data_IF_890933598733
#
_entry.id   IF_890933598733
#
_cell.length_a   1.000
_cell.length_b   1.000
_cell.length_c   1.000
_cell.angle_alpha   90.00
_cell.angle_beta   90.00
_cell.angle_gamma   90.00
#
_symmetry.space_group_name_H-M   'P 1'
#
loop_
_entity.id
_entity.type
_entity.pdbx_description
1 polymer ?
#
# COMPACT_ATOMS: atom_id res chain seq x y z
N UNK A 1 -9.41 21.55 54.37
CA UNK A 1 -8.31 22.59 54.48
C UNK A 1 -8.21 23.38 53.72
N UNK A 2 -8.88 24.65 53.77
CA UNK A 2 -7.71 25.93 54.19
C UNK A 2 -7.48 26.42 53.15
N UNK A 3 -7.82 28.08 52.88
CA UNK A 3 -7.25 28.89 51.53
C UNK A 3 -5.89 29.32 52.09
N UNK A 4 -4.93 29.76 51.31
CA UNK A 4 -4.90 31.35 51.32
C UNK A 4 -3.75 31.78 50.11
N UNK A 5 -4.59 32.65 49.17
CA UNK A 5 -3.96 34.12 49.25
C UNK A 5 -2.72 34.23 48.31
N UNK A 6 -3.06 34.97 46.97
CA UNK A 6 -3.29 36.61 46.88
C UNK A 6 -1.91 37.15 47.22
N UNK A 7 -1.46 38.01 45.53
CA UNK A 7 -0.78 39.22 45.82
C UNK A 7 -1.44 39.87 44.15
N UNK A 8 -2.32 40.78 44.16
CA UNK A 8 -2.67 41.87 43.08
C UNK A 8 -1.53 43.10 43.47
N UNK A 9 -0.73 43.62 43.04
CA UNK A 9 -0.04 44.74 43.04
C UNK A 9 -0.61 45.41 41.96
N UNK A 10 -1.27 46.44 41.87
CA UNK A 10 -1.07 47.49 41.31
C UNK A 10 -0.89 48.73 41.85
N UNK A 11 0.22 49.31 41.18
CA UNK A 11 0.61 51.12 41.45
C UNK A 11 0.60 52.07 40.17
N UNK A 12 -0.32 52.37 39.71
CA UNK A 12 -0.48 53.58 39.05
C UNK A 12 0.13 54.89 39.13
N UNK A 13 0.27 55.87 38.11
CA UNK A 13 0.21 57.47 37.97
C UNK A 13 1.70 57.98 37.49
N UNK A 14 2.21 58.46 36.80
CA UNK A 14 2.32 59.18 36.16
C UNK A 14 3.23 60.08 36.74
N UNK A 15 4.44 61.00 36.22
CA UNK A 15 5.07 62.85 35.86
C UNK A 15 6.34 62.58 35.06
N UNK A 16 6.03 63.36 34.25
CA UNK A 16 6.66 63.94 33.27
C UNK A 16 8.48 64.76 33.79
N UNK A 17 9.39 64.66 32.95
CA UNK A 17 10.24 65.34 32.46
C UNK A 17 11.54 65.50 33.01
N UNK A 18 12.58 65.74 32.05
CA UNK A 18 13.87 66.60 32.17
C UNK A 18 14.92 65.84 32.61
N UNK A 19 16.26 65.49 31.92
CA UNK A 19 17.86 65.28 32.17
C UNK A 19 18.39 64.45 32.28
N UNK A 20 19.19 64.43 30.69
CA UNK A 20 20.61 63.61 30.53
C UNK A 20 21.17 62.84 31.52
N UNK A 21 20.94 62.02 31.73
CA UNK A 21 22.08 60.91 32.94
C UNK A 21 21.71 59.22 33.02
N UNK A 22 21.50 59.00 31.81
CA UNK A 22 20.91 57.42 31.47
C UNK A 22 21.03 56.45 30.35
N UNK A 23 21.37 57.71 29.44
CA UNK A 23 22.09 56.43 28.56
C UNK A 23 22.95 55.20 28.14
N UNK A 24 24.10 55.26 29.45
CA UNK A 24 24.82 54.26 29.54
C UNK A 24 24.29 52.85 30.35
N UNK A 25 23.51 53.24 30.96
CA UNK A 25 22.84 52.05 31.94
C UNK A 25 21.89 51.28 31.39
N UNK A 26 21.18 52.25 30.20
CA UNK A 26 20.32 51.61 29.88
C UNK A 26 20.93 50.08 28.67
N UNK A 27 21.84 51.07 27.92
CA UNK A 27 22.23 50.44 26.97
C UNK A 27 23.08 48.88 27.73
N UNK A 28 23.90 48.94 28.36
CA UNK A 28 24.29 47.75 29.23
C UNK A 28 23.55 46.86 29.54
N UNK A 29 21.95 47.57 29.62
CA UNK A 29 20.78 46.15 30.25
C UNK A 29 20.33 45.91 28.70
N UNK A 30 20.10 46.68 27.60
CA UNK A 30 19.90 45.75 26.57
C UNK A 30 21.03 44.98 26.14
N UNK A 31 22.04 45.03 25.92
CA UNK A 31 23.11 44.33 25.44
C UNK A 31 23.21 42.97 26.41
N UNK A 32 22.75 43.06 28.01
CA UNK A 32 23.00 42.27 28.97
C UNK A 32 21.30 41.04 28.77
N UNK A 33 20.14 41.65 28.25
CA UNK A 33 18.81 41.35 27.65
C UNK A 33 19.46 40.30 26.32
N UNK A 34 19.84 40.90 25.09
CA UNK A 34 20.36 40.33 24.22
C UNK A 34 21.18 39.50 23.89
N UNK A 35 22.16 39.51 24.86
CA UNK A 35 22.89 38.22 25.18
C UNK A 35 22.06 36.43 26.19
N UNK A 36 21.31 37.01 26.92
CA UNK A 36 20.63 36.31 27.92
C UNK A 36 19.38 35.65 27.11
N UNK A 37 19.02 36.77 25.83
CA UNK A 37 17.57 35.76 24.98
C UNK A 37 19.03 35.23 24.21
N UNK A 38 20.14 35.42 23.57
CA UNK A 38 20.96 34.75 22.32
C UNK A 38 21.17 33.54 23.12
N UNK A 39 21.60 33.36 24.30
CA UNK A 39 21.73 32.12 24.91
C UNK A 39 20.83 31.01 25.57
N UNK A 40 19.54 31.62 25.41
CA UNK A 40 18.38 30.76 26.01
C UNK A 40 18.05 30.22 24.56
N UNK A 41 17.55 31.31 23.17
CA UNK A 41 17.68 30.74 21.52
C UNK A 41 18.91 30.00 21.52
N UNK A 42 19.96 29.44 21.85
CA UNK A 42 20.56 28.54 21.56
C UNK A 42 20.54 27.38 22.45
N UNK A 43 20.07 27.65 23.64
CA UNK A 43 20.03 26.20 24.36
C UNK A 43 18.57 25.19 24.10
N UNK A 44 17.73 26.10 23.49
CA UNK A 44 16.12 25.97 23.00
C UNK A 44 16.39 25.09 21.37
N UNK A 45 17.55 25.90 20.77
CA UNK A 45 17.54 25.08 19.25
C UNK A 45 18.39 23.85 19.51
N UNK A 46 19.03 23.65 20.80
CA UNK A 46 20.14 22.69 21.03
C UNK A 46 19.18 21.40 21.80
N UNK A 47 17.90 21.66 22.65
CA UNK A 47 17.38 20.76 23.21
C UNK A 47 15.61 20.82 22.27
N UNK A 48 15.52 21.05 21.04
CA UNK A 48 14.43 20.82 19.70
C UNK A 48 15.50 20.04 18.95
N UNK A 49 17.00 19.74 18.92
CA UNK A 49 17.54 18.98 18.04
C UNK A 49 17.60 18.28 18.73
N UNK A 50 17.93 17.67 19.90
CA UNK A 50 17.95 16.56 21.24
C UNK A 50 16.77 15.83 21.03
N UNK A 51 15.58 16.24 20.77
CA UNK A 51 14.31 15.66 21.26
C UNK A 51 13.89 15.64 19.88
N UNK A 52 14.44 15.73 18.95
CA UNK A 52 13.89 15.29 17.28
C UNK A 52 14.87 14.18 16.93
N UNK A 53 15.69 13.75 17.32
CA UNK A 53 16.75 13.16 17.27
C UNK A 53 16.16 11.93 17.62
N UNK A 54 15.79 11.45 18.85
CA UNK A 54 15.49 10.64 19.45
C UNK A 54 13.92 9.88 19.36
N UNK A 55 13.04 10.15 18.87
CA UNK A 55 11.56 9.86 17.68
C UNK A 55 12.38 9.68 15.95
N UNK A 56 13.79 8.87 15.78
CA UNK A 56 14.08 8.50 15.20
C UNK A 56 12.90 7.01 15.34
N UNK A 57 11.81 6.82 15.07
CA UNK A 57 10.76 5.65 14.67
C UNK A 57 11.58 5.69 13.29
N UNK A 58 12.39 4.27 13.85
CA UNK A 58 12.71 3.08 12.51
C UNK A 58 12.02 3.01 11.72
N UNK A 59 11.79 3.69 10.39
CA UNK A 59 10.41 3.66 9.93
C UNK A 59 10.20 2.72 9.21
N UNK A 60 9.80 1.61 9.89
CA UNK A 60 9.66 0.08 9.72
C UNK A 60 8.45 -0.04 8.74
N UNK A 61 9.04 -0.33 7.54
CA UNK A 61 8.16 -0.92 6.59
C UNK A 61 7.05 -1.69 7.15
N UNK A 62 5.38 -1.27 6.58
CA UNK A 62 4.39 -1.56 7.56
C UNK A 62 4.58 -3.64 6.91
N UNK A 63 4.03 -4.17 8.20
CA UNK A 63 4.27 -5.56 7.84
C UNK A 63 2.88 -6.09 7.50
N UNK A 64 2.54 -6.88 6.33
CA UNK A 64 1.38 -7.53 5.86
C UNK A 64 1.41 -9.10 6.81
N UNK A 65 0.06 -8.80 7.11
CA UNK A 65 -0.74 -9.99 7.62
C UNK A 65 -2.09 -9.71 7.39
N UNK A 66 -2.71 -10.74 7.94
CA UNK A 66 -4.26 -10.78 6.95
C UNK A 66 -5.00 -9.32 7.89
N UNK A 67 -6.04 -8.83 7.08
CA UNK A 67 -6.43 -7.50 7.38
C UNK A 67 -7.06 -7.48 8.15
N UNK A 68 -7.43 -6.79 8.89
CA UNK A 68 -8.08 -6.62 10.08
C UNK A 68 -9.49 -6.67 10.30
N UNK A 69 -10.28 -6.97 11.44
CA UNK A 69 -11.62 -6.98 11.22
C UNK A 69 -11.91 -5.82 11.15
N UNK A 70 -11.79 -4.86 11.46
CA UNK A 70 -12.46 -3.40 11.02
C UNK A 70 -12.48 -3.74 9.15
N UNK A 71 -10.98 -3.69 8.41
CA UNK A 71 -11.26 -3.42 7.70
C UNK A 71 -11.82 -4.64 6.85
N UNK A 72 -12.19 -5.58 6.96
CA UNK A 72 -12.86 -6.70 6.23
C UNK A 72 -14.41 -6.28 6.62
N UNK A 73 -14.66 -5.76 7.30
CA UNK A 73 -16.50 -5.63 7.53
C UNK A 73 -16.24 -4.41 6.28
N UNK A 74 -16.18 -3.69 6.03
CA UNK A 74 -15.96 -3.15 4.75
C UNK A 74 -16.28 -4.02 3.33
N UNK A 75 -15.86 -5.34 3.76
CA UNK A 75 -16.41 -5.93 2.42
C UNK A 75 -17.12 -7.58 2.76
N UNK A 76 -18.17 -6.93 1.58
CA UNK A 76 -20.00 -7.53 1.44
C UNK A 76 -19.25 -8.55 0.01
N UNK A 77 -19.14 -9.43 0.41
CA UNK A 77 -18.88 -11.03 -0.40
C UNK A 77 -20.27 -11.20 -1.74
N UNK A 78 -19.31 -11.21 -3.04
CA UNK A 78 -20.95 -11.78 -4.02
C UNK A 78 -21.39 -13.10 -4.06
N UNK A 79 -20.48 -14.11 -3.36
CA UNK A 79 -20.29 -15.30 -3.21
C UNK A 79 -20.43 -16.21 -4.47
N UNK A 80 -19.32 -15.73 -5.56
CA UNK A 80 -18.68 -16.06 -6.45
C UNK A 80 -17.81 -17.13 -6.22
N UNK A 81 -17.85 -18.51 -6.17
CA UNK A 81 -16.45 -19.23 -5.35
C UNK A 81 -14.89 -18.70 -6.02
N UNK A 82 -14.04 -18.30 -5.66
CA UNK A 82 -12.91 -18.38 -5.55
C UNK A 82 -11.69 -19.99 -5.34
N UNK A 83 -11.26 -19.95 -6.93
CA UNK A 83 -10.36 -21.38 -6.70
C UNK A 83 -9.20 -21.02 -7.25
N UNK A 84 -7.81 -21.78 -7.25
CA UNK A 84 -6.64 -21.78 -7.67
C UNK A 84 -6.15 -20.63 -7.80
N UNK A 85 -5.88 -20.13 -6.18
CA UNK A 85 -5.57 -18.83 -5.71
C UNK A 85 -4.13 -19.02 -6.33
N UNK A 86 -3.59 -17.91 -6.52
CA UNK A 86 -1.82 -17.98 -6.29
C UNK A 86 -1.25 -16.91 -6.56
N UNK A 87 -0.38 -16.35 -5.44
CA UNK A 87 0.62 -15.31 -5.73
C UNK A 87 2.37 -16.34 -6.47
N UNK A 88 2.53 -14.72 -7.05
CA UNK A 88 3.67 -14.76 -7.61
C UNK A 88 4.17 -13.26 -8.41
N UNK A 89 5.29 -13.65 -9.11
CA UNK A 89 5.57 -12.32 -10.03
C UNK A 89 5.90 -12.83 -11.58
N UNK A 90 5.17 -11.95 -12.32
CA UNK A 90 5.73 -11.83 -13.74
C UNK A 90 7.03 -11.60 -14.02
N UNK A 91 7.51 -12.24 -14.40
CA UNK A 91 9.22 -12.68 -14.87
C UNK A 91 9.63 -13.33 -15.75
N UNK A 92 11.10 -13.75 -15.78
CA UNK A 92 12.20 -13.95 -17.20
C UNK A 92 12.50 -15.85 -16.58
N UNK A 93 12.35 -16.77 -17.27
CA UNK A 93 12.01 -18.35 -16.61
C UNK A 93 13.00 -19.02 -18.14
N UNK A 94 14.04 -19.88 -17.64
CA UNK A 94 14.64 -20.69 -18.45
C UNK A 94 13.88 -21.95 -18.71
N UNK A 95 14.20 -22.46 -20.23
CA UNK A 95 13.91 -23.91 -20.38
C UNK A 95 14.68 -24.86 -21.16
N UNK A 96 14.86 -25.68 -21.28
CA UNK A 96 15.94 -26.37 -22.53
C UNK A 96 15.01 -26.86 -23.52
N UNK A 97 15.49 -26.84 -24.65
CA UNK A 97 15.19 -27.20 -25.96
C UNK A 97 16.51 -27.96 -26.68
N UNK A 98 16.49 -29.19 -26.22
CA UNK A 98 17.59 -30.07 -26.92
C UNK A 98 18.73 -29.86 -25.88
N UNK A 99 19.77 -29.41 -26.50
CA UNK A 99 20.68 -28.66 -25.24
C UNK A 99 20.70 -27.31 -25.20
N UNK A 100 20.28 -26.41 -25.84
CA UNK A 100 19.89 -24.82 -25.32
C UNK A 100 18.93 -25.15 -24.52
N UNK A 101 19.70 -23.52 -23.59
CA UNK A 101 18.85 -22.68 -22.80
C UNK A 101 18.43 -21.60 -23.34
N UNK A 102 16.86 -21.82 -23.52
CA UNK A 102 16.15 -20.43 -23.99
C UNK A 102 15.36 -19.62 -22.93
N UNK A 103 15.38 -18.67 -22.89
CA UNK A 103 14.56 -17.42 -21.62
C UNK A 103 13.21 -17.09 -22.62
N UNK A 104 12.38 -17.18 -21.56
CA UNK A 104 10.86 -16.31 -22.07
C UNK A 104 10.22 -16.12 -20.41
N UNK A 105 9.29 -15.03 -20.92
CA UNK A 105 8.70 -14.30 -19.64
C UNK A 105 7.60 -15.02 -19.18
N UNK A 106 7.22 -15.22 -18.46
CA UNK A 106 6.33 -16.03 -17.31
C UNK A 106 5.62 -15.54 -16.19
N UNK A 107 4.65 -16.27 -15.38
CA UNK A 107 3.97 -15.91 -13.99
C UNK A 107 4.87 -17.12 -13.37
N UNK A 108 6.06 -16.79 -12.09
CA UNK A 108 6.58 -17.16 -12.05
C UNK A 108 6.81 -17.65 -10.40
N UNK A 109 7.57 -18.38 -9.95
CA UNK A 109 7.73 -18.27 -8.21
C UNK A 109 5.90 -18.32 -7.52
N UNK A 110 5.57 -19.46 -8.43
CA UNK A 110 3.85 -19.21 -7.39
C UNK A 110 3.85 -20.09 -6.27
N UNK A 111 3.29 -19.29 -5.54
CA UNK A 111 3.10 -20.12 -4.09
C UNK A 111 1.31 -20.19 -4.20
N UNK A 112 0.59 -21.39 -3.46
CA UNK A 112 -0.56 -21.32 -3.48
C UNK A 112 -1.42 -20.32 -2.03
N UNK A 113 -2.40 -19.91 -2.67
CA UNK A 113 -2.75 -19.03 -1.33
C UNK A 113 -4.49 -19.40 -0.97
N UNK A 114 -4.99 -18.78 0.41
CA UNK A 114 -6.02 -19.55 0.78
C UNK A 114 -7.00 -18.19 0.30
N UNK A 115 -8.29 -18.46 0.15
CA UNK A 115 -9.26 -17.44 0.30
C UNK A 115 -10.17 -17.55 1.97
N UNK A 116 -9.89 -16.51 2.56
CA UNK A 116 -10.31 -16.04 3.79
C UNK A 116 -11.68 -15.67 3.47
N UNK A 117 -12.61 -15.47 4.39
CA UNK A 117 -13.63 -14.90 5.17
C UNK A 117 -14.56 -15.09 3.85
N UNK A 118 -14.60 -15.73 2.99
CA UNK A 118 -15.50 -15.28 1.68
C UNK A 118 -14.83 -15.30 0.27
N UNK A 119 -14.28 -14.33 0.27
CA UNK A 119 -13.44 -13.98 -0.72
C UNK A 119 -12.72 -12.51 -0.28
N UNK A 120 -11.68 -13.04 0.80
CA UNK A 120 -10.46 -11.98 0.92
C UNK A 120 -9.31 -12.92 0.40
N UNK A 121 -8.17 -12.78 -0.39
CA UNK A 121 -7.22 -13.28 -1.16
C UNK A 121 -6.06 -12.78 -0.09
N UNK A 122 -4.89 -13.79 -0.14
CA UNK A 122 -3.81 -13.43 0.53
C UNK A 122 -3.35 -11.69 0.27
N UNK A 123 -2.99 -11.25 1.40
CA UNK A 123 -1.91 -10.10 1.29
C UNK A 123 -0.59 -10.25 0.71
N UNK A 124 -0.66 -9.17 -0.40
CA UNK A 124 0.79 -9.14 -1.42
C UNK A 124 1.99 -7.91 -1.21
N UNK A 125 3.35 -8.16 -1.12
CA UNK A 125 3.85 -7.51 -1.59
C UNK A 125 3.73 -6.77 -2.60
N UNK A 126 4.73 -5.91 -2.50
CA UNK A 126 4.79 -4.68 -3.63
C UNK A 126 4.99 -5.45 -4.60
N UNK A 127 5.34 -5.49 -5.98
CA UNK A 127 5.38 -6.05 -7.16
C UNK A 127 4.84 -7.72 -7.37
N UNK A 128 3.96 -8.26 -6.38
CA UNK A 128 3.55 -9.29 -6.26
C UNK A 128 2.36 -9.42 -7.45
N UNK A 129 1.90 -10.78 -8.07
CA UNK A 129 0.77 -10.24 -8.71
C UNK A 129 0.21 -11.58 -7.68
N UNK A 130 -1.09 -11.17 -7.62
CA UNK A 130 -2.33 -12.22 -7.35
C UNK A 130 -2.88 -12.81 -8.61
N UNK A 131 -3.45 -14.37 -9.03
CA UNK A 131 -3.79 -15.26 -9.51
C UNK A 131 -5.12 -15.47 -8.85
N UNK A 132 -5.89 -15.46 -9.76
CA UNK A 132 -7.16 -16.65 -9.11
C UNK A 132 -8.73 -17.07 -10.14
N UNK A 133 -8.92 -17.99 -10.04
CA UNK A 133 -9.79 -18.13 -10.63
C UNK A 133 -11.60 -18.42 -10.44
N UNK A 134 -12.89 -18.01 -11.10
CA UNK A 134 -14.09 -17.68 -11.04
C UNK A 134 -14.89 -18.69 -12.04
N UNK A 135 -15.78 -18.67 -11.53
CA UNK A 135 -16.94 -19.59 -12.18
C UNK A 135 -17.44 -18.53 -13.50
N UNK A 136 -17.18 -19.11 -14.94
CA UNK A 136 -17.55 -17.93 -15.83
C UNK A 136 -18.76 -17.41 -15.64
N UNK A 137 -19.51 -18.80 -15.33
CA UNK A 137 -21.15 -18.68 -15.67
C UNK A 137 -21.91 -17.56 -14.61
N UNK A 138 -21.33 -17.77 -13.96
CA UNK A 138 -21.90 -16.96 -12.13
C UNK A 138 -20.98 -15.65 -12.83
N UNK A 139 -19.86 -14.95 -12.66
CA UNK A 139 -19.12 -13.80 -13.35
C UNK A 139 -19.92 -12.96 -14.09
N UNK A 140 -19.92 -14.13 -14.98
CA UNK A 140 -21.17 -13.13 -16.33
C UNK A 140 -22.72 -12.91 -16.07
N UNK A 141 -22.93 -14.00 -14.80
CA UNK A 141 -24.33 -13.43 -14.83
C UNK A 141 -24.77 -12.23 -13.63
N UNK A 142 -23.57 -11.50 -12.87
CA UNK A 142 -24.09 -10.66 -12.23
C UNK A 142 -23.97 -9.34 -13.34
N UNK A 143 -23.10 -9.30 -14.02
CA UNK A 143 -23.40 -8.23 -14.89
C UNK A 143 -23.05 -7.10 -14.41
N UNK A 144 -23.27 -6.17 -15.00
CA UNK A 144 -22.54 -4.67 -14.56
C UNK A 144 -21.00 -4.00 -14.42
N UNK A 145 -20.65 -3.17 -13.59
CA UNK A 145 -19.35 -2.63 -14.04
C UNK A 145 -19.03 -2.54 -13.17
N UNK A 146 -17.59 -3.23 -13.13
CA UNK A 146 -17.07 -4.08 -12.13
C UNK A 146 -15.20 -2.67 -11.54
N UNK A 147 -15.45 -2.63 -10.55
CA UNK A 147 -14.70 -1.52 -10.42
C UNK A 147 -13.38 -1.54 -9.30
N UNK A 148 -12.30 -1.31 -9.39
CA UNK A 148 -10.93 -1.38 -7.81
C UNK A 148 -11.54 -0.07 -7.47
N UNK A 149 -11.57 -0.28 -5.73
CA UNK A 149 -11.15 0.73 -4.59
C UNK A 149 -10.51 0.44 -3.49
N UNK A 150 -9.60 0.98 -3.50
CA UNK A 150 -8.84 1.42 -2.00
C UNK A 150 -8.70 1.94 -1.07
N UNK A 151 -9.10 1.68 -0.25
CA UNK A 151 -8.24 2.62 1.02
C UNK A 151 -7.17 2.27 2.01
N UNK A 152 -6.97 3.30 2.86
CA UNK A 152 -5.74 3.22 3.23
C UNK A 152 -5.88 2.48 4.61
N UNK A 153 -5.20 1.10 4.57
CA UNK A 153 -4.97 0.24 5.55
C UNK A 153 -5.51 1.07 7.09
N UNK A 154 -4.76 2.00 7.13
CA UNK A 154 -4.56 1.97 8.48
C UNK A 154 -5.22 3.39 8.77
N UNK A 155 -6.03 3.72 8.23
CA UNK A 155 -7.40 5.00 8.13
C UNK A 155 -8.43 4.88 6.97
N UNK A 156 -9.29 3.34 7.39
CA UNK A 156 -10.42 2.83 5.92
C UNK A 156 -11.40 3.77 6.32
N UNK A 157 -11.70 4.86 7.24
CA UNK A 157 -12.79 6.00 7.64
C UNK A 157 -12.54 6.95 7.07
N UNK A 158 -11.31 7.24 6.01
CA UNK A 158 -10.98 8.34 5.37
C UNK A 158 -11.68 8.16 3.80
N UNK A 159 -11.87 7.04 3.76
CA UNK A 159 -12.45 6.77 2.34
C UNK A 159 -11.84 6.32 1.36
N UNK A 160 -12.24 6.02 0.34
CA UNK A 160 -11.59 5.15 -1.20
C UNK A 160 -10.58 6.39 -1.36
N UNK A 161 -9.82 5.93 -1.88
CA UNK A 161 -8.12 6.79 -2.62
C UNK A 161 -8.72 7.42 -3.65
N UNK A 162 -8.34 8.53 -4.29
CA UNK A 162 -8.55 8.96 -5.34
C UNK A 162 -7.61 9.34 -6.09
N UNK A 163 -6.80 7.90 -6.75
CA UNK A 163 -5.29 8.28 -7.13
C UNK A 163 -5.47 7.80 -8.56
N UNK A 164 -4.69 8.12 -9.24
CA UNK A 164 -4.04 8.21 -10.72
C UNK A 164 -4.19 6.47 -10.77
N UNK A 165 -4.44 5.49 -11.89
CA UNK A 165 -4.76 4.49 -12.07
C UNK A 165 -3.21 3.16 -12.09
N UNK A 166 -2.38 3.78 -12.12
CA UNK A 166 -1.01 3.30 -12.01
C UNK A 166 -0.50 3.08 -10.99
N UNK A 167 -1.40 3.91 -9.65
CA UNK A 167 -0.93 4.36 -8.11
C UNK A 167 -1.42 2.94 -7.42
N UNK A 168 -2.14 2.10 -8.32
CA UNK A 168 -2.87 1.29 -7.07
C UNK A 168 -3.51 -0.06 -8.13
N UNK A 169 -3.43 -1.31 -7.76
CA UNK A 169 -4.31 -2.07 -9.15
C UNK A 169 -5.93 -1.71 -9.75
N UNK A 170 -5.84 -1.84 -10.80
CA UNK A 170 -7.34 -1.40 -11.27
C UNK A 170 -7.85 -2.24 -12.35
N UNK A 171 -6.56 -2.93 -13.56
CA UNK A 171 -6.96 -3.62 -14.12
C UNK A 171 -6.56 -5.22 -13.43
N UNK A 172 -8.06 -6.14 -13.70
CA UNK A 172 -8.35 -7.59 -12.95
C UNK A 172 -7.44 -8.67 -14.23
N UNK A 173 -6.94 -7.46 -15.02
CA UNK A 173 -6.40 -8.91 -16.13
C UNK A 173 -4.96 -8.69 -16.31
N UNK A 174 -3.64 -8.03 -15.59
CA UNK A 174 -2.21 -8.34 -15.46
C UNK A 174 -1.46 -8.92 -16.18
N UNK A 175 -1.65 -10.42 -16.08
CA UNK A 175 -1.84 -11.63 -16.74
C UNK A 175 -2.00 -11.95 -17.78
N UNK A 176 -0.94 -11.92 -19.21
CA UNK A 176 -1.67 -12.67 -20.33
C UNK A 176 -1.87 -14.39 -20.28
N UNK A 177 -2.65 -14.82 -21.39
CA UNK A 177 -2.24 -16.43 -21.14
C UNK A 177 -1.22 -16.71 -21.60
N UNK A 178 -0.31 -16.14 -21.98
CA UNK A 178 0.76 -16.42 -22.68
C UNK A 178 1.82 -16.75 -21.40
N UNK A 179 1.31 -15.95 -20.35
CA UNK A 179 2.30 -16.25 -19.04
C UNK A 179 1.93 -17.06 -18.17
N UNK A 180 0.33 -17.68 -18.46
CA UNK A 180 0.08 -18.94 -17.71
C UNK A 180 0.93 -20.16 -17.96
N UNK A 181 0.91 -20.63 -19.28
CA UNK A 181 1.22 -22.19 -19.27
C UNK A 181 2.72 -21.85 -19.79
N UNK A 182 3.60 -22.18 -18.91
CA UNK A 182 4.96 -22.28 -19.41
C UNK A 182 5.34 -22.92 -20.48
N UNK A 183 6.82 -22.79 -21.19
CA UNK A 183 7.13 -24.02 -21.91
C UNK A 183 7.29 -24.65 -21.46
N UNK A 184 7.20 -26.25 -21.91
CA UNK A 184 7.49 -27.44 -21.21
C UNK A 184 9.21 -27.95 -21.11
N UNK A 185 9.57 -28.65 -19.83
CA UNK A 185 11.06 -28.51 -19.87
C UNK A 185 11.28 -26.87 -19.02
N UNK A 186 10.50 -26.40 -18.46
CA UNK A 186 11.32 -25.16 -17.30
C UNK A 186 10.98 -25.84 -16.17
N UNK A 187 12.21 -25.22 -15.46
CA UNK A 187 12.31 -25.34 -13.63
C UNK A 187 11.67 -24.84 -12.47
N UNK A 188 10.27 -24.06 -13.26
CA UNK A 188 9.52 -23.31 -12.06
C UNK A 188 8.88 -24.27 -11.08
N UNK A 189 8.66 -24.00 -10.15
CA UNK A 189 8.07 -24.92 -9.06
C UNK A 189 6.22 -24.76 -9.15
N UNK A 190 5.52 -25.48 -8.71
CA UNK A 190 3.72 -25.03 -8.56
C UNK A 190 3.63 -24.51 -10.21
N UNK A 191 4.15 -25.20 -11.07
CA UNK A 191 3.56 -24.81 -12.84
C UNK A 191 3.55 -26.76 -13.17
N UNK A 192 2.51 -27.08 -13.03
CA UNK A 192 1.95 -28.64 -13.52
C UNK A 192 1.65 -28.47 -14.85
N UNK A 193 1.31 -27.28 -15.56
CA UNK A 193 0.56 -27.75 -16.71
C UNK A 193 1.51 -26.45 -17.90
N UNK A 194 2.33 -27.30 -18.94
CA UNK A 194 3.05 -26.50 -20.03
C UNK A 194 2.39 -26.65 -21.10
N UNK A 195 2.80 -25.80 -22.07
CA UNK A 195 2.56 -26.36 -23.59
C UNK A 195 3.75 -25.58 -24.43
N UNK A 196 4.10 -26.19 -25.62
CA UNK A 196 5.04 -26.55 -26.53
C UNK A 196 4.81 -24.90 -27.12
N UNK A 197 5.72 -24.50 -28.05
CA UNK A 197 5.53 -23.88 -29.45
C UNK A 197 5.67 -22.62 -28.95
N UNK A 198 5.17 -21.50 -29.58
CA UNK A 198 5.33 -19.92 -29.15
C UNK A 198 4.67 -19.14 -28.28
N UNK A 199 4.35 -18.41 -28.22
CA UNK A 199 3.72 -17.55 -27.09
C UNK A 199 2.21 -17.33 -27.21
N UNK A 200 1.64 -17.95 -28.73
CA UNK A 200 0.51 -17.32 -29.09
C UNK A 200 -0.19 -19.34 -29.30
N UNK A 201 0.70 -19.52 -28.80
CA UNK A 201 0.48 -21.79 -28.89
C UNK A 201 0.30 -22.08 -27.31
N UNK A 202 0.91 -21.39 -26.74
CA UNK A 202 1.13 -21.53 -24.93
C UNK A 202 -0.42 -20.74 -24.39
N UNK A 203 -0.74 -19.80 -25.12
CA UNK A 203 -1.63 -18.31 -24.57
C UNK A 203 -2.98 -19.61 -25.03
N UNK A 204 -2.96 -19.93 -26.62
CA UNK A 204 -4.37 -20.61 -26.61
C UNK A 204 -4.71 -22.26 -26.29
N UNK A 205 -3.56 -22.83 -25.72
CA UNK A 205 -3.13 -24.12 -24.70
C UNK A 205 -4.29 -23.67 -23.58
N UNK A 206 -3.94 -22.32 -22.88
CA UNK A 206 -4.24 -22.10 -21.22
C UNK A 206 -5.71 -21.50 -21.60
N UNK A 207 -5.87 -20.86 -22.34
CA UNK A 207 -7.28 -20.61 -22.71
C UNK A 207 -8.19 -21.43 -22.89
N UNK A 208 -7.58 -21.93 -23.76
CA UNK A 208 -8.51 -23.70 -23.91
C UNK A 208 -9.13 -24.60 -22.82
N UNK A 209 -8.08 -24.38 -22.10
CA UNK A 209 -8.18 -25.29 -20.54
C UNK A 209 -9.29 -24.20 -19.82
N UNK A 210 -8.70 -23.01 -19.16
CA UNK A 210 -9.60 -22.68 -19.30
C UNK A 210 -11.35 -22.79 -19.38
N UNK A 211 -11.22 -22.42 -20.76
CA UNK A 211 -13.05 -22.28 -21.16
C UNK A 211 -13.41 -23.90 -21.25
N UNK A 212 -12.52 -25.39 -21.28
CA UNK A 212 -13.15 -26.57 -20.71
C UNK A 212 -13.49 -26.35 -19.22
N UNK A 213 -13.04 -25.85 -18.59
CA UNK A 213 -13.05 -26.03 -16.70
C UNK A 213 -14.26 -24.86 -16.56
N UNK A 214 -14.99 -24.31 -17.58
CA UNK A 214 -16.06 -22.97 -17.24
C UNK A 214 -15.02 -21.95 -16.26
N UNK A 215 -14.04 -21.59 -16.57
CA UNK A 215 -13.54 -20.72 -15.98
C UNK A 215 -13.19 -19.15 -16.48
N UNK A 216 -12.88 -18.14 -15.66
CA UNK A 216 -12.67 -16.73 -15.66
C UNK A 216 -11.47 -16.92 -14.96
N UNK A 217 -10.27 -16.19 -15.64
CA UNK A 217 -9.25 -16.08 -14.87
C UNK A 217 -9.19 -14.34 -14.44
N UNK A 218 -8.46 -13.93 -13.27
CA UNK A 218 -8.30 -12.81 -12.81
C UNK A 218 -7.08 -12.61 -12.24
N UNK A 219 -6.31 -11.56 -12.58
CA UNK A 219 -4.77 -11.71 -12.03
C UNK A 219 -4.53 -9.87 -11.25
N UNK A 220 -3.75 -9.42 -10.62
CA UNK A 220 -3.83 -8.29 -10.03
C UNK A 220 -2.79 -8.05 -9.84
N UNK A 221 -1.59 -6.71 -10.24
CA UNK A 221 -0.49 -6.46 -9.53
C UNK A 221 -0.95 -5.47 -8.45
N UNK A 222 0.86 -5.66 -7.63
CA UNK A 222 0.68 -4.85 -6.39
C UNK A 222 1.56 -3.65 -7.02
N UNK A 223 0.90 -2.65 -7.77
CA UNK A 223 1.68 -2.03 -7.96
C UNK A 223 2.31 -0.98 -7.05
N UNK A 224 3.92 -0.34 -7.35
CA UNK A 224 4.43 0.76 -6.52
C UNK A 224 3.24 1.91 -6.93
N UNK A 225 4.15 3.24 -6.30
CA UNK A 225 3.09 4.20 -6.48
C UNK A 225 3.89 5.50 -6.33
N UNK A 226 4.03 6.41 -6.63
CA UNK A 226 4.62 7.25 -7.12
C UNK A 226 4.46 8.37 -5.33
N UNK A 227 2.65 8.31 -5.08
CA UNK A 227 2.78 9.04 -3.99
C UNK A 227 3.07 8.40 -3.03
N UNK A 228 3.50 6.88 -2.86
CA UNK A 228 3.67 5.93 -1.70
C UNK A 228 4.29 6.74 -0.76
N UNK A 229 4.26 6.82 0.70
CA UNK A 229 5.21 7.07 1.54
C UNK A 229 6.94 6.19 1.78
N UNK A 230 7.87 6.94 1.62
CA UNK A 230 8.98 5.89 1.26
C UNK A 230 8.93 4.94 2.57
N UNK A 231 8.66 4.84 3.51
CA UNK A 231 8.01 3.78 4.24
C UNK A 231 7.62 2.72 4.00
N UNK A 232 6.54 3.38 3.22
CA UNK A 232 5.93 2.20 2.72
C UNK A 232 4.57 2.45 3.21
N UNK A 233 3.02 1.91 2.61
CA UNK A 233 1.98 2.08 3.62
C UNK A 233 1.17 0.88 2.87
N UNK A 234 -0.06 0.48 4.03
CA UNK A 234 -0.72 -0.42 3.86
C UNK A 234 -1.78 -0.24 2.84
N UNK A 235 -2.47 -0.83 1.66
CA UNK A 235 -4.06 -0.28 1.14
C UNK A 235 -4.44 -2.00 0.73
N UNK A 236 -5.76 -1.72 1.30
CA UNK A 236 -7.19 -2.85 1.49
C UNK A 236 -8.20 -2.22 0.49
N UNK A 237 -7.75 -2.92 -0.62
CA UNK A 237 -8.57 -2.88 -2.19
C UNK A 237 -9.33 -4.07 -2.12
N UNK A 238 -11.19 -3.51 -2.99
CA UNK A 238 -11.79 -4.30 -3.10
C UNK A 238 -12.04 -4.31 -4.94
N UNK A 239 -12.39 -5.35 -5.26
CA UNK A 239 -12.93 -5.68 -6.60
C UNK A 239 -14.54 -5.42 -6.87
N UNK A 240 -15.39 -4.71 -6.05
CA UNK A 240 -16.45 -4.24 -6.45
C UNK A 240 -17.67 -4.44 -7.28
N UNK A 241 -18.22 -4.78 -7.76
CA UNK A 241 -19.75 -4.31 -8.35
C UNK A 241 -20.44 -3.22 -8.14
N UNK A 242 -20.61 -1.96 -8.69
CA UNK A 242 -21.26 -0.59 -8.55
C UNK A 242 -22.49 -1.09 -8.52
N UNK A 243 -23.26 -1.92 -9.51
CA UNK A 243 -24.65 -2.43 -9.94
C UNK A 243 -25.50 -3.05 -8.44
N UNK A 244 -24.17 -3.63 -7.19
CA UNK A 244 -25.28 -4.85 -6.26
C UNK A 244 -24.42 -4.36 -5.09
N UNK A 245 -23.36 -3.29 -4.90
CA UNK A 245 -22.38 -3.35 -3.89
C UNK A 245 -21.54 -4.34 -2.79
N UNK A 246 -21.24 -5.18 -4.29
CA UNK A 246 -20.53 -6.44 -3.29
C UNK A 246 -19.33 -6.82 -4.35
N UNK A 247 -18.21 -7.11 -3.60
CA UNK A 247 -17.03 -7.35 -3.69
C UNK A 247 -17.48 -8.63 -4.56
N UNK A 248 -16.40 -9.17 -5.69
CA UNK A 248 -16.06 -10.39 -5.79
C UNK A 248 -14.90 -10.73 -5.29
N UNK A 249 -14.05 -9.99 -4.68
CA UNK A 249 -12.98 -10.22 -4.11
C UNK A 249 -12.55 -8.91 -2.60
N UNK A 250 -11.15 -9.26 -1.95
CA UNK A 250 -10.77 -7.99 -1.53
C UNK A 250 -9.51 -8.33 -0.52
N UNK A 251 -8.34 -7.75 -1.39
CA UNK A 251 -6.96 -7.84 -0.59
C UNK A 251 -6.41 -6.85 0.06
N UNK A 252 -5.14 -7.09 1.47
CA UNK A 252 -4.19 -6.05 1.44
C UNK A 252 -3.16 -6.15 0.63
N UNK A 253 -2.23 -5.09 0.24
CA UNK A 253 -0.94 -4.91 -0.10
C UNK A 253 -0.33 -3.70 0.36
N UNK A 254 0.98 -4.17 0.13
CA UNK A 254 2.11 -3.19 0.60
C UNK A 254 2.39 -2.53 -0.27
N UNK A 255 2.19 -1.16 -0.37
CA UNK A 255 2.64 -0.32 -1.45
C UNK A 255 3.71 0.70 -1.06
N UNK A 256 5.27 0.89 -1.49
CA UNK A 256 5.92 1.45 -1.32
C UNK A 256 6.04 2.93 -2.55
N UNK A 257 7.18 3.62 -2.32
CA UNK A 257 7.41 4.67 -3.32
C UNK A 257 7.78 3.94 -4.59
N UNK A 258 7.73 4.02 -5.72
CA UNK A 258 8.19 3.55 -7.02
C UNK A 258 9.34 4.26 -7.40
N UNK A 259 9.99 4.15 -8.43
CA UNK A 259 11.33 4.51 -8.88
C UNK A 259 10.63 5.04 -10.42
#
# INVERSE_FOLDING_TARGET
MKLNKASLILLGTAVIGSGAANAQFFDKLKDKAAQAINSKAKEEKQSVSEQAQNAAVSATTPELGEPSEELRSFTSCIGINIENVMVGNLGDYTFKKGFSNEERSGFINRRPGEVKHGCILPSLQTREVLYFEVDESAYKAEGGTWEMQCVKSANPGAGAIDEVRDQYPSNPNYLSDSHMFLHCGHGESNVENCAEGSNSDRASAYSSDLKKRGKTALSFFAAPGFNAPKTGEKLYCQYYNSKVGKSLFAFEYLRVKGH
#
